data_IF_283767995513
#
_entry.id   IF_283767995513
#
_cell.length_a   1.000
_cell.length_b   1.000
_cell.length_c   1.000
_cell.angle_alpha   90.00
_cell.angle_beta   90.00
_cell.angle_gamma   90.00
#
_symmetry.space_group_name_H-M   'P 1'
#
loop_
_entity.id
_entity.type
_entity.pdbx_description
1 polymer ?
#
# COMPACT_ATOMS: atom_id res chain seq x y z
N UNK A 1 -4.07 -0.97 23.37
CA UNK A 1 -3.48 -2.11 22.39
C UNK A 1 -3.75 -1.24 21.34
N UNK A 2 -4.77 0.16 20.96
CA UNK A 2 -5.93 0.19 19.44
C UNK A 2 -4.77 0.99 18.58
N UNK A 3 -3.63 1.64 19.42
CA UNK A 3 -2.50 2.21 18.31
C UNK A 3 -1.50 1.25 17.75
N UNK A 4 -1.18 0.21 18.11
CA UNK A 4 -0.67 -0.95 17.49
C UNK A 4 -1.08 -1.56 16.26
N UNK A 5 -2.50 -1.87 16.30
CA UNK A 5 -3.35 -1.98 15.19
C UNK A 5 -3.10 -1.03 14.28
N UNK A 6 -3.26 0.13 14.33
CA UNK A 6 -3.10 1.44 13.55
C UNK A 6 -2.03 1.55 12.76
N UNK A 7 -1.00 0.97 13.29
CA UNK A 7 0.29 1.07 12.95
C UNK A 7 0.83 -0.17 12.14
N UNK A 8 0.32 -1.27 12.28
CA UNK A 8 0.36 -2.39 11.80
C UNK A 8 -0.39 -2.48 10.49
N UNK A 9 -1.79 -1.67 10.49
CA UNK A 9 -2.25 -1.64 9.26
C UNK A 9 -1.79 -0.56 8.05
N UNK A 10 -0.87 0.42 8.74
CA UNK A 10 -0.42 1.45 8.07
C UNK A 10 0.92 1.08 6.91
N UNK A 11 1.61 0.11 8.34
CA UNK A 11 2.90 -0.92 7.48
C UNK A 11 2.03 -2.17 6.14
N UNK A 12 1.48 -2.53 6.35
CA UNK A 12 0.55 -3.07 5.44
C UNK A 12 -0.01 -2.74 4.89
N UNK A 13 -0.57 -1.83 4.65
CA UNK A 13 -0.73 -1.02 3.35
C UNK A 13 0.41 -0.57 2.31
N UNK A 14 1.18 -0.16 3.02
CA UNK A 14 2.50 0.57 2.37
C UNK A 14 3.10 -0.88 1.30
N UNK A 15 3.87 -1.69 2.39
CA UNK A 15 3.69 -3.28 1.94
C UNK A 15 3.36 -3.52 0.83
N UNK A 16 1.96 -3.80 0.90
CA UNK A 16 1.14 -4.35 -0.31
C UNK A 16 1.19 -3.50 -1.70
N UNK A 17 1.62 -1.97 -1.56
CA UNK A 17 1.77 -1.61 -2.72
C UNK A 17 3.06 -1.58 -3.20
N UNK A 18 4.09 -2.07 -2.48
CA UNK A 18 5.32 -2.16 -3.15
C UNK A 18 5.44 -3.35 -3.35
N UNK A 19 4.51 -4.43 -3.04
CA UNK A 19 4.46 -6.13 -3.52
C UNK A 19 3.75 -5.60 -4.78
N UNK A 20 2.71 -4.94 -5.50
CA UNK A 20 1.80 -4.48 -6.51
C UNK A 20 3.00 -4.13 -7.67
N UNK A 21 3.73 -3.47 -6.96
CA UNK A 21 4.59 -2.55 -7.85
C UNK A 21 5.78 -3.40 -8.58
N UNK A 22 6.11 -4.38 -7.82
CA UNK A 22 7.19 -5.51 -7.93
C UNK A 22 6.17 -6.22 -8.91
N UNK A 23 4.65 -6.84 -9.03
CA UNK A 23 4.13 -7.38 -9.37
C UNK A 23 4.02 -8.89 -8.73
N UNK A 24 4.22 -8.58 -7.43
CA UNK A 24 4.21 -9.72 -6.67
C UNK A 24 3.02 -9.97 -5.90
N UNK A 25 1.52 -9.82 -6.67
CA UNK A 25 0.29 -10.50 -6.27
C UNK A 25 -0.12 -11.33 -6.54
N UNK A 26 -1.28 -11.41 -5.85
CA UNK A 26 -1.77 -13.09 -6.09
C UNK A 26 -1.77 -13.85 -6.93
N UNK A 27 -1.20 -13.39 -8.09
CA UNK A 27 -0.91 -14.82 -9.30
C UNK A 27 0.55 -14.67 -9.55
N UNK A 28 1.45 -14.48 -8.54
CA UNK A 28 2.72 -14.41 -8.37
C UNK A 28 2.97 -15.81 -7.79
N UNK A 29 3.48 -17.06 -8.50
CA UNK A 29 4.36 -18.15 -8.34
C UNK A 29 5.75 -17.53 -8.07
N UNK A 30 6.36 -18.22 -7.13
CA UNK A 30 7.86 -17.99 -7.19
C UNK A 30 8.83 -18.90 -8.38
N UNK A 31 9.89 -18.50 -8.69
CA UNK A 31 10.36 -19.47 -9.87
C UNK A 31 9.77 -18.75 -11.23
N UNK A 32 8.45 -18.53 -11.41
CA UNK A 32 7.48 -18.04 -12.79
C UNK A 32 8.44 -16.83 -13.85
N UNK A 33 9.57 -16.34 -12.83
CA UNK A 33 9.95 -15.11 -13.76
C UNK A 33 10.96 -15.14 -14.93
N UNK A 34 10.99 -16.74 -15.56
CA UNK A 34 11.59 -16.87 -16.70
C UNK A 34 10.34 -17.58 -17.81
N UNK A 35 9.20 -17.45 -17.23
CA UNK A 35 8.09 -17.98 -18.38
C UNK A 35 7.43 -16.55 -18.88
N UNK A 36 8.12 -16.99 -20.54
CA UNK A 36 7.35 -15.81 -21.47
C UNK A 36 6.06 -15.65 -21.32
N UNK A 37 5.22 -16.03 -20.79
CA UNK A 37 3.50 -16.09 -21.04
C UNK A 37 2.86 -15.39 -19.65
N UNK A 38 3.82 -15.31 -18.77
CA UNK A 38 3.66 -14.91 -17.25
C UNK A 38 3.20 -13.28 -17.08
N UNK A 39 3.65 -12.16 -18.02
CA UNK A 39 3.00 -11.20 -18.38
C UNK A 39 1.54 -10.81 -18.99
N UNK A 40 1.11 -12.23 -19.69
CA UNK A 40 0.09 -12.05 -20.72
C UNK A 40 -1.23 -12.74 -19.43
N UNK A 41 -0.51 -13.43 -18.52
CA UNK A 41 -1.40 -13.95 -17.99
C UNK A 41 -1.78 -13.08 -16.60
N UNK A 42 -0.99 -12.63 -16.20
CA UNK A 42 -1.09 -11.31 -15.04
C UNK A 42 -1.96 -10.23 -15.94
N UNK A 43 -1.78 -9.55 -16.95
CA UNK A 43 -2.73 -8.67 -17.73
C UNK A 43 -4.48 -9.24 -17.57
N UNK A 44 -4.01 -10.25 -17.77
CA UNK A 44 -5.92 -11.06 -18.53
C UNK A 44 -6.12 -11.47 -16.85
N UNK A 45 -5.67 -11.89 -15.43
CA UNK A 45 -6.30 -11.75 -14.24
C UNK A 45 -6.39 -10.16 -13.75
N UNK A 46 -5.18 -9.01 -13.59
CA UNK A 46 -5.83 -7.84 -13.40
C UNK A 46 -7.44 -7.46 -14.46
N UNK A 47 -7.29 -7.61 -15.63
CA UNK A 47 -8.59 -7.42 -16.27
C UNK A 47 -9.54 -7.73 -15.84
N UNK A 48 -9.76 -9.42 -15.63
CA UNK A 48 -10.74 -9.61 -14.92
C UNK A 48 -11.16 -9.58 -13.28
N UNK A 49 -10.06 -9.38 -13.02
CA UNK A 49 -10.53 -8.56 -11.29
C UNK A 49 -10.88 -7.10 -11.52
N UNK A 50 -10.60 -6.34 -12.80
CA UNK A 50 -11.06 -5.00 -12.13
C UNK A 50 -12.58 -5.26 -13.30
N UNK A 51 -12.76 -6.12 -14.37
CA UNK A 51 -14.06 -6.10 -14.73
C UNK A 51 -15.32 -6.52 -13.93
N UNK A 52 -14.34 -7.84 -13.04
CA UNK A 52 -15.85 -8.29 -11.42
C UNK A 52 -16.23 -7.37 -10.58
N UNK A 53 -15.28 -6.31 -10.45
CA UNK A 53 -15.44 -5.08 -9.45
C UNK A 53 -16.33 -3.67 -10.11
N UNK A 54 -16.41 -4.04 -11.72
CA UNK A 54 -17.59 -3.27 -12.43
C UNK A 54 -18.86 -3.61 -12.15
N UNK A 55 -19.18 -4.92 -12.28
CA UNK A 55 -20.17 -5.59 -12.10
C UNK A 55 -21.14 -5.38 -11.40
N UNK A 56 -20.14 -5.64 -10.00
CA UNK A 56 -20.12 -5.50 -8.25
C UNK A 56 -21.43 -4.94 -8.20
N UNK A 57 -20.94 -3.44 -8.72
CA UNK A 57 -21.54 -2.29 -8.35
C UNK A 57 -22.67 -2.29 -9.18
N UNK A 58 -22.64 -2.59 -10.58
CA UNK A 58 -23.90 -2.19 -11.28
C UNK A 58 -25.23 -3.76 -10.78
N UNK A 59 -24.30 -4.51 -10.34
CA UNK A 59 -25.71 -5.54 -10.08
C UNK A 59 -26.51 -5.30 -8.35
N UNK A 60 -25.88 -4.59 -7.30
CA UNK A 60 -26.85 -4.01 -6.45
C UNK A 60 -27.20 -3.01 -6.49
N UNK A 61 -27.20 -2.47 -7.41
CA UNK A 61 -27.97 -1.47 -7.48
C UNK A 61 -29.19 -1.05 -8.42
N UNK A 62 -29.53 -2.66 -8.23
CA UNK A 62 -31.35 -2.38 -8.52
C UNK A 62 -32.09 -3.45 -7.51
N UNK A 63 -31.59 -3.99 -6.37
CA UNK A 63 -32.10 -4.91 -5.57
C UNK A 63 -31.63 -4.09 -4.02
N UNK A 64 -31.15 -2.70 -3.73
CA UNK A 64 -31.71 -2.81 -2.35
C UNK A 64 -32.01 -1.10 -1.71
N UNK A 65 -33.27 -0.64 -1.92
CA UNK A 65 -34.11 0.32 -1.25
C UNK A 65 -34.13 -0.15 0.24
N UNK A 66 -32.96 0.24 1.07
CA UNK A 66 -32.97 0.29 2.60
C UNK A 66 -31.69 1.61 3.03
N UNK A 67 -31.58 2.55 3.03
CA UNK A 67 -31.26 3.63 3.65
C UNK A 67 -31.63 3.44 4.94
N UNK A 68 -29.56 3.42 5.63
CA UNK A 68 -29.99 4.59 6.61
C UNK A 68 -28.89 6.04 6.59
N UNK A 69 -29.12 7.12 6.20
CA UNK A 69 -28.56 8.30 6.23
C UNK A 69 -27.68 8.39 7.14
N UNK A 70 -26.27 8.76 7.20
CA UNK A 70 -25.18 9.00 8.21
C UNK A 70 -25.39 10.91 8.15
N UNK A 71 -25.73 10.99 9.65
CA UNK A 71 -25.90 12.58 9.82
C UNK A 71 -24.61 13.27 9.46
N UNK A 72 -24.96 14.43 8.90
CA UNK A 72 -23.83 15.53 8.29
C UNK A 72 -23.06 15.93 9.55
N UNK A 73 -21.42 15.72 9.59
CA UNK A 73 -20.48 16.03 10.64
C UNK A 73 -20.60 17.23 10.27
N UNK A 74 -20.13 18.58 11.02
CA UNK A 74 -19.92 19.55 10.97
C UNK A 74 -18.36 19.99 10.85
N UNK A 75 -17.63 20.92 9.33
CA UNK A 75 -16.94 21.54 9.13
C UNK A 75 -16.07 21.99 10.18
N UNK A 76 -15.01 21.55 10.73
CA UNK A 76 -14.15 22.24 11.54
C UNK A 76 -13.09 22.53 10.47
N UNK A 77 -12.51 23.96 11.51
CA UNK A 77 -11.58 25.12 10.87
C UNK A 77 -10.59 24.74 10.32
N UNK A 78 -9.75 25.37 9.23
CA UNK A 78 -8.16 25.04 8.81
C UNK A 78 -7.81 25.58 9.88
N UNK A 79 -6.90 24.53 10.43
CA UNK A 79 -5.68 25.63 10.80
C UNK A 79 -4.57 25.31 9.83
N UNK A 80 -3.55 26.07 9.62
CA UNK A 80 -2.56 26.73 8.65
C UNK A 80 -1.62 26.14 10.13
N UNK A 81 -0.91 24.73 10.19
CA UNK A 81 0.30 24.99 10.63
C UNK A 81 1.41 24.49 9.52
N UNK A 82 2.18 25.42 8.35
CA UNK A 82 3.51 25.28 8.54
C UNK A 82 4.52 24.22 9.29
N UNK A 83 4.24 23.10 8.75
CA UNK A 83 5.64 22.63 9.06
C UNK A 83 6.05 21.53 8.28
N UNK A 84 7.09 21.99 7.24
CA UNK A 84 8.07 21.31 6.40
C UNK A 84 9.24 20.64 7.11
N UNK A 85 8.99 19.42 7.68
CA UNK A 85 9.32 18.68 8.19
C UNK A 85 9.91 17.58 7.55
N UNK A 86 10.85 17.65 6.41
CA UNK A 86 11.48 16.74 5.49
C UNK A 86 12.00 15.69 6.73
N UNK A 87 11.79 14.41 6.09
CA UNK A 87 12.24 13.28 6.84
C UNK A 87 13.61 13.30 7.24
N UNK A 88 14.48 14.04 8.06
CA UNK A 88 15.85 13.46 8.69
C UNK A 88 16.57 12.32 7.95
N UNK A 89 17.11 12.31 7.43
CA UNK A 89 18.02 10.92 6.74
C UNK A 89 19.16 11.13 7.95
N UNK A 90 18.97 10.07 8.66
CA UNK A 90 19.86 9.59 9.74
C UNK A 90 20.87 9.94 9.09
N UNK A 91 22.31 10.39 9.74
CA UNK A 91 23.59 9.94 8.87
C UNK A 91 24.25 8.94 9.76
N UNK A 92 24.51 7.97 8.84
CA UNK A 92 25.08 6.79 9.52
C UNK A 92 26.61 7.43 10.22
N UNK A 93 26.73 7.11 11.69
CA UNK A 93 28.07 7.43 11.79
C UNK A 93 28.66 6.35 11.43
N UNK A 94 30.45 7.01 10.57
CA UNK A 94 30.90 6.39 10.66
C UNK A 94 31.96 5.82 11.41
N UNK A 95 32.25 4.23 12.07
CA UNK A 95 32.64 3.66 12.91
C UNK A 95 34.46 3.68 12.51
N UNK A 96 34.77 4.65 13.10
CA UNK A 96 36.78 4.74 12.94
C UNK A 96 37.60 3.62 13.75
N UNK A 97 37.97 2.80 12.82
CA UNK A 97 38.92 1.66 12.70
C UNK A 97 40.47 2.11 13.29
N UNK A 98 39.94 1.84 14.86
CA UNK A 98 41.24 2.28 15.57
C UNK A 98 42.58 1.53 15.36
N UNK A 99 43.69 2.56 15.15
CA UNK A 99 45.13 1.76 14.44
C UNK A 99 45.53 0.43 15.09
N UNK A 100 46.83 -0.02 14.36
CA UNK A 100 47.32 -1.06 14.99
C UNK A 100 48.51 -0.56 15.49
N UNK A 101 49.20 -0.77 16.21
CA UNK A 101 50.68 -0.72 17.11
C UNK A 101 51.81 -1.05 15.98
N UNK A 102 52.79 -0.01 16.07
CA UNK A 102 54.09 -0.01 15.39
C UNK A 102 54.84 -1.59 15.23
N UNK A 103 55.88 -1.35 14.21
CA UNK A 103 56.70 -2.25 13.35
C UNK A 103 58.09 -2.29 14.47
#
# INVERSE_FOLDING_TARGET
AKESHQIAQATAEKNARLKEAFGIGDSYVDGSSFDPNRKAKEEQAKAVAMAQKKYAIVRESSSSERSPSPPPKKKKKKSSRDDSRSPERKEKKKKSKKHKRDR
#
